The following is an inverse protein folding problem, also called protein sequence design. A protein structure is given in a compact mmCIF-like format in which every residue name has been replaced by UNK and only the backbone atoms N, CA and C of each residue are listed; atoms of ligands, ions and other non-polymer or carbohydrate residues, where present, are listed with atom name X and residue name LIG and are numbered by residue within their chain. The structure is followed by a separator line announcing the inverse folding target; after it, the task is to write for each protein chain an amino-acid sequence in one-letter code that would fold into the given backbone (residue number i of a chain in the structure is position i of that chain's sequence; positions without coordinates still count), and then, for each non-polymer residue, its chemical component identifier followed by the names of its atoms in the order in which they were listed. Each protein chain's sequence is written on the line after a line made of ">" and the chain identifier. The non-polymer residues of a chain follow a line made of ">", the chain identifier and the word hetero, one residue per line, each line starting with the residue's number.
data_IF_056405737789
#
_entry.id   IF_056405737789
#
_cell.length_a   1.000
_cell.length_b   1.000
_cell.length_c   1.000
_cell.angle_alpha   90.00
_cell.angle_beta   90.00
_cell.angle_gamma   90.00
#
_symmetry.space_group_name_H-M   'P 1'
#
loop_
_entity.id
_entity.type
_entity.pdbx_description
1 polymer ?
#
# COMPACT_ATOMS: atom_id res chain seq x y z
N UNK A 1 2.20 -4.48 4.19
CA UNK A 1 2.34 -4.87 2.95
C UNK A 1 1.25 -4.51 2.15
N UNK A 2 1.38 -3.34 1.20
CA UNK A 2 0.26 -2.79 -0.08
C UNK A 2 0.27 -3.44 -0.93
N UNK A 3 -1.17 -3.86 -1.53
CA UNK A 3 -1.36 -4.36 -2.54
C UNK A 3 -2.37 -3.36 -4.21
N UNK A 4 -1.24 -3.16 -4.77
CA UNK A 4 -1.88 -2.19 -5.51
C UNK A 4 -2.46 -3.16 -7.08
N UNK A 5 -4.09 -2.98 -7.16
CA UNK A 5 -4.66 -4.37 -7.74
C UNK A 5 -4.69 -3.31 -9.23
N UNK A 6 -4.07 -4.01 -10.59
CA UNK A 6 -4.88 -3.66 -11.73
C UNK A 6 -5.82 -3.62 -12.31
N UNK A 7 -6.88 -2.83 -13.19
CA UNK A 7 -8.18 -3.44 -13.45
C UNK A 7 -8.08 -3.27 -14.98
N UNK A 8 -8.73 -4.44 -15.89
CA UNK A 8 -8.90 -3.91 -17.09
C UNK A 8 -7.59 -5.13 -17.84
N UNK A 9 -7.39 -6.21 -17.19
CA UNK A 9 -6.22 -7.05 -17.53
C UNK A 9 -5.03 -6.40 -17.55
N UNK A 10 -4.22 -5.62 -16.80
CA UNK A 10 -3.06 -4.93 -17.17
C UNK A 10 -2.47 -5.27 -16.61
N UNK A 11 -1.33 -5.57 -16.88
CA UNK A 11 0.31 -5.76 -16.51
C UNK A 11 1.31 -4.45 -16.14
N UNK A 12 2.33 -4.83 -15.09
CA UNK A 12 3.34 -4.03 -14.73
C UNK A 12 4.32 -4.71 -15.79
N UNK A 13 5.07 -3.76 -16.77
CA UNK A 13 5.86 -4.04 -17.31
C UNK A 13 7.74 -2.67 -17.29
N UNK A 14 8.66 -3.13 -17.64
CA UNK A 14 9.85 -2.25 -17.97
C UNK A 14 9.62 -1.66 -19.21
N UNK A 15 9.37 -0.49 -19.92
CA UNK A 15 9.62 0.10 -21.06
C UNK A 15 10.93 -0.44 -21.41
N UNK A 16 11.08 -0.55 -22.76
CA UNK A 16 11.98 -1.13 -23.65
C UNK A 16 13.08 -0.30 -23.33
N UNK A 17 14.22 -0.77 -22.44
CA UNK A 17 15.34 0.31 -23.09
C UNK A 17 15.27 1.81 -21.72
N UNK A 18 14.28 1.61 -21.22
CA UNK A 18 14.18 2.75 -19.69
C UNK A 18 13.84 2.08 -18.56
N UNK A 19 14.30 2.64 -17.25
CA UNK A 19 13.81 2.37 -16.60
C UNK A 19 12.53 3.04 -16.19
N UNK A 20 11.50 3.11 -16.80
CA UNK A 20 10.24 3.33 -16.66
C UNK A 20 8.81 2.30 -16.76
N UNK A 21 8.05 2.68 -15.67
CA UNK A 21 7.48 1.38 -15.16
C UNK A 21 6.00 1.93 -16.38
N UNK A 22 5.73 0.49 -17.22
CA UNK A 22 4.45 1.03 -18.14
C UNK A 22 3.37 0.01 -17.77
N UNK A 23 2.60 -0.22 -18.22
CA UNK A 23 1.29 -1.04 -18.54
C UNK A 23 1.33 -1.13 -19.90
N UNK A 24 1.18 -3.08 -19.63
CA UNK A 24 0.32 -3.64 -21.17
C UNK A 24 -0.54 -4.23 -20.82
N UNK A 25 -1.59 -4.68 -21.89
CA UNK A 25 -2.54 -5.63 -21.32
C UNK A 25 -1.92 -7.24 -21.22
N UNK A 26 -2.26 -7.43 -19.85
CA UNK A 26 -1.97 -8.71 -19.95
C UNK A 26 -2.63 -10.19 -21.00
N UNK A 27 -2.05 -10.97 -20.53
CA UNK A 27 -2.64 -12.59 -21.98
C UNK A 27 -4.14 -12.77 -21.39
N UNK A 28 -4.05 -13.12 -22.59
CA UNK A 28 -5.91 -13.42 -22.34
C UNK A 28 -6.31 -14.70 -21.05
N UNK A 29 -7.45 -14.77 -20.89
CA UNK A 29 -7.49 -15.38 -19.67
C UNK A 29 -7.08 -14.44 -18.41
N UNK A 30 -5.89 -13.49 -18.34
CA UNK A 30 -5.52 -12.98 -17.07
C UNK A 30 -6.82 -12.76 -15.97
N UNK A 31 -6.84 -13.39 -14.82
CA UNK A 31 -8.05 -13.11 -13.98
C UNK A 31 -7.88 -12.08 -13.10
N UNK A 32 -5.79 -11.77 -12.29
CA UNK A 32 -5.90 -10.95 -11.66
C UNK A 32 -4.24 -10.54 -11.69
N UNK A 33 -4.04 -9.79 -11.10
CA UNK A 33 -2.74 -8.58 -11.74
C UNK A 33 -2.69 -7.75 -10.90
N UNK A 34 -1.63 -8.06 -9.87
CA UNK A 34 -1.12 -7.25 -8.81
C UNK A 34 0.16 -6.60 -8.42
N UNK A 35 0.30 -5.57 -8.18
CA UNK A 35 1.88 -5.22 -7.55
C UNK A 35 2.03 -5.07 -6.08
N UNK A 36 2.93 -5.24 -5.54
CA UNK A 36 2.87 -5.92 -4.17
C UNK A 36 4.21 -4.99 -3.57
N UNK A 37 3.94 -4.12 -2.66
CA UNK A 37 5.07 -3.36 -1.71
C UNK A 37 4.95 -3.76 -0.37
N UNK A 38 6.32 -4.14 0.41
CA UNK A 38 6.10 -4.25 1.39
C UNK A 38 7.58 -3.40 2.12
N UNK A 39 7.03 -2.56 2.84
CA UNK A 39 8.10 -1.93 3.75
C UNK A 39 8.07 -2.00 5.31
N UNK A 40 9.12 -1.58 5.64
CA UNK A 40 9.61 -1.68 6.97
C UNK A 40 9.07 -0.30 7.52
N UNK A 41 7.63 -0.28 8.20
CA UNK A 41 7.43 0.90 9.26
C UNK A 41 7.62 1.66 10.75
N UNK A 42 8.00 2.66 10.54
CA UNK A 42 8.57 3.17 11.75
C UNK A 42 7.64 4.07 12.28
N UNK A 43 6.51 4.20 13.30
CA UNK A 43 5.57 4.73 13.40
C UNK A 43 6.32 6.08 14.55
N UNK A 44 5.75 7.07 14.76
CA UNK A 44 5.89 8.03 16.03
C UNK A 44 4.23 8.63 15.76
N UNK A 45 4.26 8.47 17.27
CA UNK A 45 2.39 8.78 17.29
C UNK A 45 2.88 9.35 18.85
N UNK A 46 1.77 10.55 19.05
CA UNK A 46 1.24 11.45 20.14
C UNK A 46 -0.05 11.23 20.22
N UNK A 47 -0.26 10.05 21.37
CA UNK A 47 -1.84 9.27 21.76
C UNK A 47 -1.84 10.18 22.67
N UNK A 48 -3.40 10.50 23.21
CA UNK A 48 -4.40 11.72 24.01
C UNK A 48 -5.14 10.41 24.39
N UNK A 49 -5.45 10.44 25.68
CA UNK A 49 -6.62 9.53 26.84
C UNK A 49 -7.17 9.87 27.55
N UNK A 50 -8.26 10.31 27.45
CA UNK A 50 -9.65 11.21 28.75
C UNK A 50 -9.38 10.35 30.07
N UNK A 51 -9.28 9.21 29.94
CA UNK A 51 -9.58 8.05 30.87
C UNK A 51 -8.37 6.45 30.71
N UNK A 52 -6.88 6.69 31.13
CA UNK A 52 -6.36 6.05 30.90
C UNK A 52 -6.32 4.66 31.60
N UNK A 53 -7.39 5.08 33.16
CA UNK A 53 -7.56 3.91 34.12
C UNK A 53 -9.02 2.92 33.96
N UNK A 54 -9.57 3.52 32.66
CA UNK A 54 -11.14 2.94 32.18
C UNK A 54 -10.50 2.85 30.63
N UNK A 55 -9.95 2.17 29.81
CA UNK A 55 -10.02 1.95 28.83
C UNK A 55 -11.41 1.53 27.93
N UNK A 56 -12.38 0.91 28.50
CA UNK A 56 -13.48 0.41 27.89
C UNK A 56 -14.86 2.00 27.89
N UNK A 57 -14.47 2.80 28.72
CA UNK A 57 -14.54 4.07 28.46
C UNK A 57 -13.98 5.45 28.34
N UNK A 58 -12.60 5.02 27.86
CA UNK A 58 -12.04 6.59 27.27
C UNK A 58 -12.13 6.48 25.91
N UNK A 59 -12.50 7.88 25.48
CA UNK A 59 -12.09 8.67 24.59
C UNK A 59 -10.12 8.48 24.09
N UNK A 60 -10.06 8.01 22.87
CA UNK A 60 -8.81 8.05 22.88
C UNK A 60 -8.50 8.46 20.96
N UNK A 61 -7.39 9.65 21.12
CA UNK A 61 -6.96 9.88 19.85
C UNK A 61 -5.53 9.73 19.73
N UNK A 62 -5.06 9.70 18.52
CA UNK A 62 -3.19 10.29 18.23
C UNK A 62 -3.14 10.46 17.05
N UNK A 63 -2.74 11.54 16.81
CA UNK A 63 -1.84 11.81 15.71
C UNK A 63 -0.22 11.66 15.62
N UNK A 64 0.42 11.83 14.49
CA UNK A 64 1.58 11.48 14.23
C UNK A 64 2.17 11.01 12.74
N UNK A 65 3.22 10.84 12.54
CA UNK A 65 3.54 10.24 11.19
C UNK A 65 4.20 9.12 10.74
N UNK A 66 4.51 8.52 10.05
CA UNK A 66 5.32 7.23 9.37
C UNK A 66 5.92 7.16 8.90
N UNK A 67 7.39 6.73 8.98
CA UNK A 67 8.13 6.80 8.09
C UNK A 67 8.27 5.38 7.61
N UNK A 68 8.75 4.76 6.76
CA UNK A 68 8.92 3.11 5.90
C UNK A 68 10.26 3.70 5.12
N UNK A 69 10.34 2.42 4.74
CA UNK A 69 11.50 1.78 3.97
C UNK A 69 11.83 0.31 3.29
N UNK A 70 10.82 0.68 1.85
CA UNK A 70 10.96 -0.86 1.48
C UNK A 70 12.40 -1.62 1.16
N UNK A 71 11.48 -3.06 1.98
CA UNK A 71 12.12 -4.16 1.76
C UNK A 71 12.24 -5.33 0.44
N UNK A 72 11.13 -5.26 -0.03
CA UNK A 72 10.68 -6.41 -1.12
C UNK A 72 9.27 -6.00 -1.76
N UNK A 73 9.69 -5.70 -3.34
CA UNK A 73 8.47 -5.75 -3.88
C UNK A 73 8.37 -6.79 -5.34
N UNK A 74 7.23 -7.25 -5.24
CA UNK A 74 6.91 -7.94 -6.28
C UNK A 74 5.64 -7.98 -7.27
N UNK A 75 5.88 -7.99 -8.36
CA UNK A 75 3.91 -8.18 -9.44
C UNK A 75 3.86 -9.67 -9.43
N UNK A 76 2.37 -9.85 -8.92
CA UNK A 76 1.82 -11.00 -8.96
C UNK A 76 1.05 -10.98 -9.99
N UNK A 77 1.18 -12.05 -11.25
CA UNK A 77 -0.15 -12.33 -12.47
C UNK A 77 -0.57 -13.20 -12.39
N UNK A 78 -2.04 -13.80 -12.44
CA UNK A 78 -2.73 -14.93 -12.68
C UNK A 78 -3.10 -15.35 -13.83
N UNK A 79 -3.13 -16.59 -14.56
CA UNK A 79 -3.55 -16.26 -15.98
C UNK A 79 -4.18 -17.60 -16.27
N UNK A 80 -5.20 -17.87 -17.02
CA UNK A 80 -5.30 -19.21 -17.58
C UNK A 80 -4.77 -19.62 -18.73
N UNK A 81 -4.28 -20.64 -19.15
CA UNK A 81 -3.55 -21.20 -20.03
C UNK A 81 -4.06 -23.28 -19.99
N UNK A 82 -4.85 -23.09 -21.41
CA UNK A 82 -5.32 -24.72 -21.78
C UNK A 82 -5.95 -25.35 -20.38
N UNK A 83 -6.54 -24.34 -19.92
CA UNK A 83 -7.33 -24.81 -18.99
C UNK A 83 -7.28 -24.46 -17.68
N UNK A 84 -5.75 -24.39 -17.42
CA UNK A 84 -5.41 -24.56 -15.82
C UNK A 84 -4.56 -23.11 -15.53
N UNK A 85 -4.58 -22.89 -14.53
CA UNK A 85 -4.79 -21.57 -14.13
C UNK A 85 -3.27 -21.33 -13.27
N UNK A 86 -2.24 -20.73 -13.86
CA UNK A 86 -1.30 -20.60 -14.06
C UNK A 86 -0.71 -19.30 -13.47
N UNK A 87 0.09 -19.34 -12.41
CA UNK A 87 0.49 -18.24 -11.48
C UNK A 87 1.87 -17.81 -11.54
N UNK A 88 2.14 -16.02 -11.77
CA UNK A 88 3.73 -15.56 -12.37
C UNK A 88 3.74 -15.06 -10.75
N UNK A 89 5.01 -14.99 -10.56
CA UNK A 89 5.73 -14.26 -9.50
C UNK A 89 6.79 -13.39 -9.90
N UNK A 90 6.96 -11.91 -10.10
CA UNK A 90 7.96 -11.31 -10.12
C UNK A 90 8.68 -10.53 -9.45
N UNK A 91 10.14 -10.68 -8.85
CA UNK A 91 10.82 -9.84 -8.19
C UNK A 91 11.35 -8.69 -8.40
N UNK A 92 10.81 -7.59 -8.64
CA UNK A 92 11.42 -6.42 -8.99
C UNK A 92 11.38 -4.85 -8.11
N UNK A 93 12.21 -4.43 -8.32
CA UNK A 93 11.65 -2.84 -7.61
C UNK A 93 10.32 -2.20 -8.21
N UNK A 94 10.62 -2.12 -9.67
CA UNK A 94 9.28 -1.79 -10.04
C UNK A 94 9.00 -0.01 -9.90
N UNK A 95 9.99 0.48 -9.58
CA UNK A 95 10.69 1.89 -9.29
C UNK A 95 9.45 2.37 -8.21
N UNK A 96 9.60 1.85 -6.92
CA UNK A 96 8.99 1.56 -6.08
C UNK A 96 9.65 3.07 -5.57
N UNK A 97 8.73 3.88 -4.69
CA UNK A 97 9.63 4.62 -3.45
C UNK A 97 10.22 4.01 -2.88
N UNK A 98 11.99 4.21 -2.55
CA UNK A 98 12.30 3.18 -1.52
C UNK A 98 12.30 4.05 0.10
N UNK A 99 11.68 5.45 0.16
CA UNK A 99 11.74 5.60 1.52
C UNK A 99 9.96 6.59 1.52
N UNK A 100 9.17 6.04 1.90
CA UNK A 100 8.07 6.97 2.56
C UNK A 100 7.64 7.09 3.50
N UNK A 101 7.28 8.23 3.19
CA UNK A 101 6.37 9.20 5.17
C UNK A 101 4.82 9.55 4.75
N UNK A 102 4.44 10.13 5.80
CA UNK A 102 2.51 10.35 5.93
C UNK A 102 2.35 10.79 7.11
N UNK A 103 0.86 11.19 7.09
CA UNK A 103 0.58 11.56 8.31
C UNK A 103 -0.48 10.62 8.96
N UNK A 104 -0.51 10.32 10.04
CA UNK A 104 -1.51 9.44 10.81
C UNK A 104 -2.20 9.88 11.42
N UNK A 105 -3.45 9.55 11.64
CA UNK A 105 -4.58 10.15 12.81
C UNK A 105 -5.38 8.83 12.68
N UNK A 106 -6.10 8.95 14.09
CA UNK A 106 -6.77 7.87 14.83
C UNK A 106 -7.44 8.49 15.93
N UNK A 107 -8.83 7.79 15.44
CA UNK A 107 -9.56 8.36 16.65
C UNK A 107 -11.03 7.33 17.51
N UNK A 108 -11.04 7.53 18.91
CA UNK A 108 -12.24 6.37 18.75
C UNK A 108 -12.30 6.43 20.37
N UNK A 109 -13.69 4.99 21.22
CA UNK A 109 -13.94 5.41 21.66
C UNK A 109 -14.51 3.82 22.24
N UNK A 110 -13.34 3.34 23.49
CA UNK A 110 -13.63 1.85 24.01
C UNK A 110 -12.74 1.13 22.92
N UNK A 111 -13.37 0.13 22.64
CA UNK A 111 -12.84 -0.74 21.84
C UNK A 111 -12.91 -0.69 20.33
N UNK A 112 -13.40 0.81 20.44
CA UNK A 112 -14.07 1.01 18.87
C UNK A 112 -13.26 2.23 18.30
N UNK A 113 -11.91 1.98 17.05
CA UNK A 113 -11.74 3.09 16.51
C UNK A 113 -11.35 3.56 14.92
N UNK A 114 -11.90 4.39 14.41
CA UNK A 114 -11.47 4.97 13.06
C UNK A 114 -9.97 5.50 12.78
N UNK A 115 -8.68 4.89 11.81
CA UNK A 115 -7.71 5.88 11.53
C UNK A 115 -7.34 5.85 9.93
N UNK A 116 -7.05 7.37 9.48
CA UNK A 116 -6.50 7.14 8.55
C UNK A 116 -4.81 7.36 8.06
N UNK A 117 -4.38 6.78 7.51
CA UNK A 117 -2.94 7.82 7.15
C UNK A 117 -3.13 7.98 5.16
N UNK A 118 -2.12 8.97 5.36
CA UNK A 118 -1.85 9.82 4.05
C UNK A 118 -0.63 9.49 3.71
N UNK A 119 -0.40 9.49 2.55
CA UNK A 119 1.27 9.32 2.35
C UNK A 119 1.50 10.29 1.88
N UNK A 120 2.38 11.59 1.85
CA UNK A 120 3.12 12.70 1.21
C UNK A 120 3.86 12.17 0.21
N UNK A 121 4.74 11.00 -0.07
CA UNK A 121 5.77 10.16 -0.71
C UNK A 121 4.67 9.57 -2.05
N UNK A 122 5.23 9.85 -3.46
CA UNK A 122 4.37 9.02 -4.53
C UNK A 122 4.82 7.82 -4.17
N UNK A 123 4.05 6.88 -4.67
CA UNK A 123 3.91 5.21 -4.36
C UNK A 123 5.49 4.93 -5.49
N UNK A 124 5.26 6.09 -6.96
CA UNK A 124 6.89 5.19 -7.52
C UNK A 124 7.62 6.25 -7.68
N UNK A 125 8.96 6.22 -7.69
CA UNK A 125 9.93 7.07 -7.41
C UNK A 125 9.09 8.17 -8.59
N UNK A 126 9.89 9.33 -8.81
CA UNK A 126 9.38 10.82 -9.36
C UNK A 126 9.59 10.71 -10.75
N UNK A 127 8.49 10.44 -11.52
CA UNK A 127 8.34 10.45 -13.16
C UNK A 127 8.82 8.80 -13.08
N UNK A 128 8.46 8.07 -12.36
CA UNK A 128 9.26 6.54 -12.92
C UNK A 128 7.54 5.66 -12.77
N UNK A 129 6.28 6.47 -12.44
CA UNK A 129 5.37 5.48 -12.24
C UNK A 129 4.88 5.77 -13.77
N UNK A 130 3.48 4.38 -13.39
CA UNK A 130 2.73 4.25 -15.05
C UNK A 130 2.18 5.76 -15.74
N UNK A 131 2.46 5.89 -17.19
CA UNK A 131 2.46 7.02 -18.04
C UNK A 131 3.04 7.77 -17.00
N UNK A 132 4.17 8.19 -16.34
CA UNK A 132 4.56 9.31 -15.36
C UNK A 132 4.17 10.08 -14.63
N UNK A 133 3.28 9.48 -13.99
CA UNK A 133 2.19 10.01 -12.72
C UNK A 133 2.16 9.80 -11.63
N UNK A 134 2.14 10.72 -10.87
CA UNK A 134 2.78 10.53 -9.27
C UNK A 134 1.59 9.91 -8.63
N UNK A 135 1.46 9.41 -7.61
CA UNK A 135 0.39 8.76 -7.28
C UNK A 135 0.64 8.45 -5.76
N UNK A 136 -0.39 9.05 -4.81
CA UNK A 136 -0.09 9.00 -3.54
C UNK A 136 -1.89 8.34 -2.83
N UNK A 137 -0.96 7.33 -1.94
CA UNK A 137 -1.93 6.47 -0.85
C UNK A 137 -2.81 6.98 0.42
N UNK A 138 -4.19 6.94 0.16
CA UNK A 138 -5.17 7.51 1.28
C UNK A 138 -5.11 5.83 1.59
N UNK A 139 -5.40 5.74 3.06
CA UNK A 139 -5.80 4.97 3.76
C UNK A 139 -6.69 4.86 5.06
N UNK A 140 -8.01 4.40 5.10
CA UNK A 140 -9.05 4.79 6.12
C UNK A 140 -9.12 2.90 6.60
N UNK A 141 -8.84 2.92 7.80
CA UNK A 141 -9.63 1.80 8.55
C UNK A 141 -10.19 2.13 9.99
N UNK A 142 -10.33 0.70 9.94
CA UNK A 142 -10.88 0.33 11.66
C UNK A 142 -10.26 -0.13 12.31
N UNK A 143 -10.22 -0.10 13.94
CA UNK A 143 -9.27 -0.52 14.59
C UNK A 143 -10.06 -1.39 15.62
N UNK A 144 -10.20 -2.14 16.01
CA UNK A 144 -10.69 -3.15 17.36
C UNK A 144 -9.84 -3.11 18.17
N UNK A 145 -9.82 -2.69 19.51
CA UNK A 145 -8.87 -3.12 20.75
C UNK A 145 -9.88 -3.53 21.74
N UNK A 146 -10.33 -5.02 22.06
CA UNK A 146 -10.34 -5.10 23.46
C UNK A 146 -9.23 -4.82 24.05
N UNK A 147 -9.00 -4.62 25.46
CA UNK A 147 -8.08 -4.12 26.53
C UNK A 147 -7.38 -2.91 26.28
#
# INVERSE_FOLDING_TARGET
>A
MERYKFTDNRTLVYADGEDLVGMTPGRDGTSKSMLVANYFDIPLELRFSTNPEDPVRSFRASIGGRVGVLYSSFTKVKYKEEGEMKKFKDRQNWNLEKIRYGVFAKVGVGNFSVFGYYNLTPVFQKDKGPSGTDMSNLTIGISLSSF
#
